data_IF_147361269801
#
_entry.id   IF_147361269801
#
_cell.length_a   1.000
_cell.length_b   1.000
_cell.length_c   1.000
_cell.angle_alpha   90.00
_cell.angle_beta   90.00
_cell.angle_gamma   90.00
#
_symmetry.space_group_name_H-M   'P 1'
#
loop_
_entity.id
_entity.type
_entity.pdbx_description
1 polymer ?
#
# COMPACT_ATOMS: atom_id res chain seq x y z
N UNK A 1 6.49 8.89 -15.66
CA UNK A 1 7.65 7.92 -14.56
C UNK A 1 7.28 6.58 -15.72
N UNK A 2 8.73 6.35 -16.24
CA UNK A 2 8.67 4.57 -15.90
C UNK A 2 8.38 3.56 -14.67
N UNK A 3 7.63 2.63 -14.51
CA UNK A 3 7.45 1.96 -13.24
C UNK A 3 8.83 1.51 -12.49
N UNK A 4 9.87 1.09 -13.21
CA UNK A 4 11.29 0.91 -12.81
C UNK A 4 11.63 1.87 -12.04
N UNK A 5 11.72 3.52 -12.62
CA UNK A 5 12.06 4.63 -12.00
C UNK A 5 11.51 5.07 -10.42
N UNK A 6 10.13 4.81 -10.46
CA UNK A 6 9.86 5.19 -9.15
C UNK A 6 10.32 4.67 -7.52
N UNK A 7 10.44 5.23 -6.97
CA UNK A 7 11.40 6.06 -5.82
C UNK A 7 10.28 4.33 -4.97
N UNK A 8 9.31 4.10 -4.98
CA UNK A 8 9.64 2.36 -3.97
C UNK A 8 9.15 1.48 -5.06
N UNK A 9 9.43 0.27 -4.26
CA UNK A 9 9.09 -1.46 -4.51
C UNK A 9 7.70 -1.47 -4.50
N UNK A 10 7.61 -1.08 -3.12
CA UNK A 10 6.16 -1.63 -2.53
C UNK A 10 5.72 -0.66 -1.44
N UNK A 11 4.55 -0.39 -1.20
CA UNK A 11 4.15 0.84 -0.74
C UNK A 11 2.87 -0.40 0.43
N UNK A 12 3.26 -0.87 1.55
CA UNK A 12 2.21 -1.18 2.59
C UNK A 12 1.28 -0.27 3.06
N UNK A 13 0.01 -0.54 2.17
CA UNK A 13 -1.61 0.34 2.72
C UNK A 13 -2.52 -0.13 3.74
N UNK A 14 -2.68 0.81 4.53
CA UNK A 14 -3.50 0.26 5.40
C UNK A 14 -2.25 -0.31 6.77
N UNK A 15 -0.66 0.38 6.64
CA UNK A 15 0.16 -0.18 7.67
C UNK A 15 -0.10 0.11 9.16
N UNK A 16 -1.05 0.77 9.89
CA UNK A 16 -1.75 1.19 10.87
C UNK A 16 -2.95 -0.13 11.28
N UNK A 17 -3.34 -0.63 10.61
CA UNK A 17 -4.40 -1.56 10.96
C UNK A 17 -3.90 -3.11 11.57
N UNK A 18 -4.42 -3.77 12.37
CA UNK A 18 -4.25 -5.04 12.82
C UNK A 18 -3.10 -5.86 11.58
N UNK A 19 -3.41 -5.98 10.45
CA UNK A 19 -3.12 -6.97 9.64
C UNK A 19 -1.82 -5.71 8.45
N UNK A 20 -2.19 -5.05 8.79
CA UNK A 20 -1.10 -3.98 8.25
C UNK A 20 0.59 -3.59 8.85
N UNK A 21 0.12 -3.53 10.41
CA UNK A 21 0.88 -3.87 10.87
C UNK A 21 1.63 -4.97 11.06
N UNK A 22 1.53 -6.03 11.41
CA UNK A 22 2.06 -7.39 10.92
C UNK A 22 3.10 -7.40 9.75
N UNK A 23 2.02 -6.99 8.62
CA UNK A 23 2.96 -7.19 7.18
C UNK A 23 4.14 -6.00 7.19
N UNK A 24 4.31 -4.54 7.60
CA UNK A 24 5.29 -3.93 8.14
C UNK A 24 6.35 -4.42 8.73
N UNK A 25 5.63 -5.25 9.86
CA UNK A 25 6.84 -6.01 10.97
C UNK A 25 7.55 -6.93 10.32
N UNK A 26 6.73 -7.78 9.37
CA UNK A 26 7.60 -8.40 9.19
C UNK A 26 8.85 -7.75 7.87
N UNK A 27 8.19 -7.24 7.20
CA UNK A 27 9.37 -6.24 6.51
C UNK A 27 10.89 -5.89 7.28
N UNK A 28 9.99 -5.07 8.07
CA UNK A 28 11.39 -4.48 9.23
C UNK A 28 12.16 -5.81 9.23
N UNK A 29 11.51 -7.41 9.88
CA UNK A 29 12.66 -8.58 10.07
C UNK A 29 13.22 -9.16 8.92
N UNK A 30 12.69 -8.74 7.47
CA UNK A 30 12.82 -9.90 6.48
C UNK A 30 13.98 -9.14 5.71
N UNK A 31 14.23 -8.11 5.82
CA UNK A 31 14.49 -7.04 4.56
C UNK A 31 15.74 -6.08 5.77
N UNK A 32 15.18 -5.53 6.84
CA UNK A 32 16.14 -4.98 7.42
C UNK A 32 17.06 -3.83 6.39
N UNK A 33 18.06 -3.40 6.91
CA UNK A 33 19.07 -2.52 6.09
C UNK A 33 19.86 -3.58 4.91
N UNK A 34 19.48 -4.29 5.04
CA UNK A 34 19.91 -5.20 3.46
C UNK A 34 20.09 -4.34 2.25
N UNK A 35 21.51 -3.87 1.45
CA UNK A 35 21.72 -3.14 0.81
C UNK A 35 21.16 -3.75 -0.79
N UNK A 36 19.91 -5.07 -0.83
CA UNK A 36 19.87 -5.54 -1.92
C UNK A 36 17.95 -5.12 -1.23
N UNK A 37 17.83 -4.94 -0.11
CA UNK A 37 16.35 -5.21 0.17
C UNK A 37 15.49 -4.09 -0.84
N UNK A 38 14.40 -4.47 -0.81
CA UNK A 38 13.08 -3.42 -1.95
C UNK A 38 13.17 -2.35 -0.80
N UNK A 39 12.98 -1.28 -1.65
CA UNK A 39 12.27 0.15 -1.01
C UNK A 39 11.21 -0.06 -0.79
N UNK A 40 10.41 0.72 0.67
CA UNK A 40 9.28 0.08 0.85
C UNK A 40 8.68 1.63 1.61
N UNK A 41 7.57 1.61 1.76
CA UNK A 41 6.74 2.60 2.76
C UNK A 41 5.97 2.30 3.63
N UNK A 42 5.43 2.79 4.10
CA UNK A 42 4.16 2.48 5.04
C UNK A 42 3.14 3.50 4.69
N UNK A 43 1.79 3.27 4.38
CA UNK A 43 0.72 4.31 3.93
C UNK A 43 -0.10 4.01 5.05
N UNK A 44 -0.91 5.07 5.50
CA UNK A 44 -2.10 5.18 5.51
C UNK A 44 -2.89 6.39 5.93
N UNK A 45 -3.86 6.98 6.89
CA UNK A 45 -4.61 8.01 6.69
C UNK A 45 -4.57 8.88 7.88
N UNK A 46 -4.04 8.33 8.67
CA UNK A 46 -3.21 9.22 10.09
C UNK A 46 -2.01 9.19 10.39
N UNK A 47 -1.21 10.39 10.07
CA UNK A 47 0.39 10.05 10.09
C UNK A 47 0.69 10.39 11.30
N UNK A 48 0.04 10.36 12.71
CA UNK A 48 0.37 10.12 13.72
C UNK A 48 0.30 8.70 14.00
N UNK A 49 -0.46 7.94 13.80
CA UNK A 49 -0.25 6.60 14.07
C UNK A 49 0.68 6.01 12.95
N UNK A 50 0.92 6.11 11.60
CA UNK A 50 1.87 5.68 11.11
C UNK A 50 3.54 5.72 11.84
N UNK A 51 3.57 6.72 12.72
CA UNK A 51 4.74 7.11 13.25
C UNK A 51 5.16 6.24 14.22
N UNK A 52 3.67 6.18 14.91
CA UNK A 52 3.73 5.68 16.34
C UNK A 52 3.68 4.05 15.63
N UNK A 53 3.36 3.76 15.20
CA UNK A 53 3.54 2.15 14.62
C UNK A 53 4.62 2.08 14.00
N UNK A 54 5.44 2.38 12.84
CA UNK A 54 7.10 2.43 12.81
C UNK A 54 7.72 2.41 14.01
N UNK A 55 7.44 3.17 14.71
CA UNK A 55 8.55 3.34 16.40
C UNK A 55 8.55 2.09 17.06
N UNK A 56 7.20 1.57 17.09
CA UNK A 56 6.39 0.09 17.54
C UNK A 56 7.06 -0.80 17.19
N UNK A 57 7.17 -0.49 15.82
CA UNK A 57 7.63 -2.03 15.10
C UNK A 57 9.00 -2.28 14.75
N UNK A 58 10.02 -1.22 15.24
CA UNK A 58 11.05 -1.32 14.94
C UNK A 58 11.39 -0.91 14.19
N UNK A 59 10.99 -0.53 12.93
CA UNK A 59 11.44 0.13 11.63
C UNK A 59 12.12 1.60 11.69
N UNK A 60 13.15 1.54 10.79
CA UNK A 60 13.87 2.83 11.34
C UNK A 60 13.29 4.10 11.36
N UNK A 61 13.47 4.88 11.73
CA UNK A 61 12.74 6.64 11.68
C UNK A 61 13.15 7.24 9.97
N UNK A 62 13.92 6.37 9.43
CA UNK A 62 14.06 6.90 8.00
C UNK A 62 13.12 6.20 7.08
N UNK A 63 12.27 5.45 7.59
CA UNK A 63 11.29 4.55 6.69
C UNK A 63 10.17 5.44 6.22
N UNK A 64 10.10 5.75 5.19
CA UNK A 64 8.91 6.80 4.81
C UNK A 64 7.53 6.55 5.04
N UNK A 65 6.97 7.44 5.73
CA UNK A 65 5.48 7.12 5.84
C UNK A 65 4.42 8.31 4.32
N UNK A 66 3.42 7.70 3.94
CA UNK A 66 2.64 8.44 2.90
C UNK A 66 1.49 8.55 3.78
N UNK A 67 0.80 9.85 3.87
CA UNK A 67 -0.39 10.12 3.61
C UNK A 67 -1.50 9.53 2.54
N UNK A 68 -2.53 8.64 2.82
CA UNK A 68 -3.70 8.14 1.68
C UNK A 68 -4.70 7.77 2.40
N UNK A 69 -5.57 8.30 1.82
CA UNK A 69 -7.09 8.05 2.34
C UNK A 69 -8.00 7.52 1.13
N UNK A 70 -8.87 6.45 1.56
CA UNK A 70 -9.45 5.64 0.72
C UNK A 70 -10.62 6.63 -0.08
N UNK A 71 -11.41 7.67 1.21
CA UNK A 71 -12.14 8.93 0.55
C UNK A 71 -11.43 9.99 -0.49
N UNK A 72 -10.43 10.47 -0.01
CA UNK A 72 -9.37 11.21 -0.99
C UNK A 72 -8.89 10.66 -2.17
N UNK A 73 -9.39 10.90 -3.07
CA UNK A 73 -8.72 10.06 -4.70
C UNK A 73 -7.55 10.61 -4.77
N UNK A 74 -7.25 12.04 -5.21
CA UNK A 74 -5.66 12.98 -4.93
C UNK A 74 -4.86 12.42 -4.27
N UNK A 75 -4.61 11.49 -3.37
CA UNK A 75 -4.21 11.14 -2.36
C UNK A 75 -3.84 9.47 -2.75
N UNK A 76 -4.67 8.76 -3.19
CA UNK A 76 -4.78 7.68 -3.75
C UNK A 76 -3.52 7.62 -5.46
N UNK A 77 -4.17 8.61 -5.94
CA UNK A 77 -3.35 8.89 -6.97
C UNK A 77 -1.96 8.96 -7.07
N UNK A 78 -1.66 9.77 -6.08
CA UNK A 78 0.14 10.32 -5.79
C UNK A 78 0.64 9.30 -5.05
N UNK A 79 0.23 8.81 -4.20
CA UNK A 79 0.73 7.24 -3.72
C UNK A 79 0.75 6.40 -4.75
N UNK A 80 -0.04 6.24 -5.35
CA UNK A 80 -0.25 5.18 -6.78
C UNK A 80 1.19 5.01 -7.56
N UNK A 81 1.48 6.35 -7.67
CA UNK A 81 2.69 7.27 -8.84
C UNK A 81 3.66 7.14 -8.28
N UNK A 82 4.11 7.03 -6.93
CA UNK A 82 5.38 6.55 -6.05
C UNK A 82 5.67 5.44 -6.28
N UNK A 83 4.87 3.92 -6.08
CA UNK A 83 5.39 2.97 -6.23
C UNK A 83 4.88 1.89 -7.21
N UNK A 84 5.92 0.74 -7.37
CA UNK A 84 5.84 -0.06 -8.42
C UNK A 84 4.52 -1.32 -7.49
N UNK A 85 4.46 -0.85 -6.31
CA UNK A 85 2.99 -2.14 -6.15
C UNK A 85 2.50 -1.68 -5.01
N UNK A 86 1.33 -1.57 -4.62
CA UNK A 86 0.77 -1.38 -3.36
C UNK A 86 0.10 -2.34 -2.44
N UNK A 87 0.43 -2.88 -1.77
CA UNK A 87 0.09 -4.16 -1.21
C UNK A 87 -1.04 -3.53 -0.26
N UNK A 88 -2.43 -3.98 -0.08
CA UNK A 88 -3.91 -3.80 0.43
C UNK A 88 -3.82 -4.37 1.69
N UNK A 89 -4.04 -3.94 2.47
CA UNK A 89 -4.14 -5.06 4.21
C UNK A 89 -6.25 -4.53 4.71
N UNK A 90 -6.39 -3.08 3.75
CA UNK A 90 -7.49 -2.25 4.14
C UNK A 90 -8.98 -3.05 3.66
N UNK A 91 -9.78 -3.68 4.53
CA UNK A 91 -11.22 -4.08 4.45
C UNK A 91 -12.07 -3.27 5.19
N UNK A 92 -13.00 -3.63 5.23
CA UNK A 92 -14.13 -4.43 3.92
C UNK A 92 -13.19 -3.76 2.23
N UNK A 93 -13.72 -4.76 1.44
CA UNK A 93 -12.89 -4.22 0.47
C UNK A 93 -13.72 -3.67 -0.33
N UNK A 94 -15.22 -4.21 0.32
CA UNK A 94 -16.61 -3.81 -0.83
C UNK A 94 -16.75 -2.48 -0.30
N UNK A 95 -16.10 -1.71 0.58
CA UNK A 95 -16.89 -0.57 1.18
C UNK A 95 -15.06 0.58 0.95
N UNK A 96 -13.91 0.07 0.43
CA UNK A 96 -12.89 0.73 0.65
C UNK A 96 -11.93 0.58 -0.49
N UNK A 97 -11.89 -0.64 -1.38
CA UNK A 97 -11.44 -0.95 -2.01
C UNK A 97 -10.77 -0.94 -3.84
N UNK A 98 -12.68 0.10 -4.45
CA UNK A 98 -12.78 0.78 -5.45
C UNK A 98 -11.80 1.07 -5.76
N UNK A 99 -12.06 2.67 -5.34
CA UNK A 99 -10.80 4.10 -5.18
C UNK A 99 -9.65 3.42 -5.04
N UNK A 100 -9.08 2.78 -4.61
CA UNK A 100 -7.22 2.55 -5.11
C UNK A 100 -7.46 1.39 -5.87
N UNK A 101 -8.05 0.26 -6.25
CA UNK A 101 -7.80 -0.04 -7.76
C UNK A 101 -7.64 0.54 -8.54
N UNK A 102 -8.84 1.57 -8.80
CA UNK A 102 -8.41 2.25 -9.66
C UNK A 102 -7.55 3.12 -9.89
N UNK A 103 -7.17 3.59 -9.11
CA UNK A 103 -5.83 4.70 -8.88
C UNK A 103 -4.79 3.80 -8.97
N UNK A 104 -4.67 2.29 -8.81
CA UNK A 104 -3.62 1.56 -9.19
C UNK A 104 -3.70 1.85 -11.27
N UNK A 105 -4.82 1.34 -11.90
CA UNK A 105 -4.89 1.15 -13.15
C UNK A 105 -4.64 2.36 -13.58
N UNK A 106 -5.11 3.62 -13.00
CA UNK A 106 -4.50 4.62 -13.57
C UNK A 106 -2.75 5.17 -13.40
N UNK A 107 -2.52 5.08 -12.79
CA UNK A 107 -0.97 5.08 -12.21
C UNK A 107 -0.11 3.45 -13.22
N UNK A 108 -1.16 2.85 -13.43
CA UNK A 108 -0.11 1.31 -14.39
C UNK A 108 1.00 0.74 -13.04
N UNK A 109 0.30 0.95 -12.05
CA UNK A 109 0.89 0.41 -10.47
C UNK A 109 0.49 -1.25 -10.28
N UNK A 110 0.85 -2.19 -10.32
CA UNK A 110 0.68 -3.14 -9.32
C UNK A 110 -0.04 -3.99 -8.27
N UNK A 111 -1.33 -4.07 -8.17
CA UNK A 111 -2.14 -3.79 -6.76
C UNK A 111 -2.33 -5.55 -6.37
N UNK A 112 -1.80 -5.55 -5.03
CA UNK A 112 -2.09 -6.76 -4.21
C UNK A 112 -2.92 -6.67 -3.27
N UNK A 113 -3.97 -7.72 -2.49
CA UNK A 113 -3.96 -7.48 -1.50
C UNK A 113 -4.74 -9.05 -0.99
N UNK A 114 -4.89 -9.43 0.37
CA UNK A 114 -5.67 -10.80 0.81
C UNK A 114 -7.29 -10.52 1.33
N UNK A 115 -7.65 -10.15 0.31
CA UNK A 115 -9.18 -10.00 0.31
C UNK A 115 -9.79 -11.53 -0.12
N UNK A 116 -10.60 -11.46 0.41
CA UNK A 116 -11.93 -13.06 1.06
C UNK A 116 -12.68 -12.83 0.24
N UNK A 117 -13.29 -11.89 0.03
CA UNK A 117 -14.73 -11.02 -0.64
C UNK A 117 -14.68 -11.37 -2.07
N UNK A 118 -15.25 -12.77 -2.42
CA UNK A 118 -15.28 -13.40 -4.13
C UNK A 118 -16.13 -12.55 -5.20
N UNK A 119 -17.51 -11.70 -4.41
CA UNK A 119 -17.94 -11.23 -5.09
C UNK A 119 -17.35 -9.66 -5.81
N UNK A 120 -16.57 -8.99 -4.52
CA UNK A 120 -15.89 -7.95 -4.75
C UNK A 120 -14.72 -8.26 -6.42
N UNK A 121 -13.89 -9.35 -5.64
CA UNK A 121 -12.94 -9.68 -6.58
C UNK A 121 -13.65 -9.92 -8.23
N UNK A 122 -14.65 -9.95 -8.03
CA UNK A 122 -15.10 -10.73 -9.51
C UNK A 122 -15.50 -9.64 -10.21
N UNK A 123 -15.97 -8.40 -9.51
CA UNK A 123 -16.34 -7.07 -9.98
C UNK A 123 -14.79 -6.41 -10.64
N UNK A 124 -14.26 -6.51 -9.90
CA UNK A 124 -12.63 -5.98 -10.13
C UNK A 124 -12.31 -6.49 -10.96
N UNK A 125 -12.20 -8.05 -11.64
CA UNK A 125 -11.73 -8.41 -12.82
C UNK A 125 -12.58 -8.33 -13.93
N UNK A 126 -13.96 -7.76 -13.91
CA UNK A 126 -14.77 -7.95 -14.83
C UNK A 126 -14.29 -6.05 -15.11
N UNK A 127 -14.05 -5.07 -14.26
CA UNK A 127 -13.93 -4.00 -14.71
C UNK A 127 -12.52 -3.42 -15.53
N UNK A 128 -11.65 -4.68 -14.72
CA UNK A 128 -10.29 -3.82 -14.46
C UNK A 128 -9.50 -4.85 -15.88
N UNK A 129 -10.04 -6.20 -16.30
CA UNK A 129 -9.29 -7.17 -17.33
C UNK A 129 -8.53 -6.76 -18.43
N UNK A 130 -8.52 -5.18 -18.71
CA UNK A 130 -7.70 -4.86 -19.92
C UNK A 130 -6.29 -3.60 -18.80
N UNK A 131 -6.64 -4.16 -17.79
CA UNK A 131 -5.25 -3.09 -17.04
C UNK A 131 -3.97 -4.10 -17.21
#
# INVERSE_FOLDING_TARGET
MSKSAREFDIVVYGATGYTGRLVAEHFVCEYGSAADAPKWAMAGRDPGKLERVRDEIGAPSSTPLIVADADDTASLDAMCERTRVVLSTVGPYQLYGDALVAACVRAGTDYADLCGEPAWMHDQIALHHEA
#
